data_IF_190156473233
#
_entry.id   IF_190156473233
#
_cell.length_a   1.000
_cell.length_b   1.000
_cell.length_c   1.000
_cell.angle_alpha   90.00
_cell.angle_beta   90.00
_cell.angle_gamma   90.00
#
_symmetry.space_group_name_H-M   'P 1'
#
loop_
_entity.id
_entity.type
_entity.pdbx_description
1 polymer ?
#
# COMPACT_ATOMS: atom_id res chain seq x y z
N UNK A 1 5.73 -29.90 -13.99
CA UNK A 1 3.81 -30.21 -13.63
C UNK A 1 3.94 -28.37 -12.83
N UNK A 2 3.53 -27.45 -14.08
CA UNK A 2 3.26 -25.93 -14.01
C UNK A 2 2.17 -25.85 -12.49
N UNK A 3 2.85 -25.75 -11.78
CA UNK A 3 1.87 -25.04 -10.68
C UNK A 3 0.99 -24.18 -11.39
N UNK A 4 -0.48 -23.70 -11.22
CA UNK A 4 -0.93 -22.48 -11.45
C UNK A 4 -2.09 -21.89 -10.21
N UNK A 5 -1.08 -21.23 -9.70
CA UNK A 5 -1.48 -21.08 -8.69
C UNK A 5 -1.63 -19.30 -8.75
N UNK A 6 -2.74 -18.96 -8.54
CA UNK A 6 -3.20 -17.41 -8.60
C UNK A 6 -4.12 -16.77 -7.65
N UNK A 7 -4.08 -15.88 -7.46
CA UNK A 7 -4.33 -14.53 -6.49
C UNK A 7 -5.85 -14.94 -6.60
N UNK A 8 -6.83 -14.55 -5.68
CA UNK A 8 -8.35 -14.75 -6.22
C UNK A 8 -8.47 -12.94 -5.63
N UNK A 9 -10.12 -12.68 -6.25
CA UNK A 9 -10.61 -11.44 -5.96
C UNK A 9 -10.48 -10.95 -4.56
N UNK A 10 -10.99 -12.03 -4.05
CA UNK A 10 -11.06 -11.95 -2.39
C UNK A 10 -9.38 -11.73 -1.67
N UNK A 11 -8.60 -12.58 -2.28
CA UNK A 11 -7.06 -12.10 -1.66
C UNK A 11 -6.84 -10.50 -2.19
N UNK A 12 -6.97 -10.30 -3.17
CA UNK A 12 -6.36 -8.74 -3.66
C UNK A 12 -6.87 -7.97 -2.89
N UNK A 13 -8.42 -8.20 -2.57
CA UNK A 13 -9.31 -7.14 -1.63
C UNK A 13 -8.91 -7.45 -0.38
N UNK A 14 -8.47 -8.51 0.43
CA UNK A 14 -7.75 -8.73 1.28
C UNK A 14 -6.54 -7.92 1.70
N UNK A 15 -5.22 -7.93 0.50
CA UNK A 15 -4.08 -7.32 0.88
C UNK A 15 -4.96 -5.49 0.50
N UNK A 16 -5.55 -5.50 -0.03
CA UNK A 16 -5.97 -3.77 -0.29
C UNK A 16 -6.38 -3.23 1.40
N UNK A 17 -7.43 -3.94 1.84
CA UNK A 17 -7.69 -3.47 3.39
C UNK A 17 -6.15 -3.79 4.15
N UNK A 18 -5.46 -4.62 3.94
CA UNK A 18 -4.04 -4.83 4.76
C UNK A 18 -3.05 -3.53 4.61
N UNK A 19 -3.16 -2.71 3.01
CA UNK A 19 -2.57 -1.87 2.77
C UNK A 19 -2.67 -0.37 3.42
N UNK A 20 -4.19 -0.82 4.06
CA UNK A 20 -4.39 0.70 4.49
C UNK A 20 -3.58 1.01 5.88
N UNK A 21 -2.88 -0.24 6.35
CA UNK A 21 -2.37 -0.08 7.49
C UNK A 21 -0.81 0.44 7.20
N UNK A 22 0.04 0.86 6.03
CA UNK A 22 1.09 0.58 5.50
C UNK A 22 2.09 1.29 6.49
N UNK A 23 1.38 2.36 7.00
CA UNK A 23 2.33 3.49 7.87
C UNK A 23 2.31 2.59 9.19
N UNK A 24 1.59 2.12 9.50
CA UNK A 24 1.53 1.45 10.96
C UNK A 24 2.38 0.75 12.15
N UNK A 25 3.52 0.45 11.40
CA UNK A 25 4.52 -0.13 11.87
C UNK A 25 5.85 0.83 11.31
N UNK A 26 5.71 2.24 11.00
CA UNK A 26 6.81 2.95 10.74
C UNK A 26 8.16 3.23 11.93
N UNK A 27 8.93 2.80 11.00
CA UNK A 27 10.62 3.12 11.46
C UNK A 27 11.56 3.40 11.23
N UNK A 28 12.49 3.92 11.78
CA UNK A 28 13.78 4.73 11.18
C UNK A 28 14.68 4.02 10.54
N UNK A 29 14.55 2.74 11.07
CA UNK A 29 15.77 1.32 10.40
C UNK A 29 15.07 1.11 9.15
N UNK A 30 14.08 1.09 8.46
CA UNK A 30 13.13 0.48 7.72
C UNK A 30 12.23 0.85 7.08
N UNK A 31 11.36 2.19 7.76
CA UNK A 31 10.63 2.71 7.23
C UNK A 31 8.89 1.93 7.26
N UNK A 32 8.26 1.87 5.99
CA UNK A 32 7.06 1.17 5.94
C UNK A 32 6.94 -0.12 5.73
N UNK A 33 8.31 -1.14 5.80
CA UNK A 33 8.68 -2.01 5.86
C UNK A 33 7.30 -3.22 5.91
N UNK A 34 7.69 -3.01 7.64
CA UNK A 34 6.56 -3.75 8.53
C UNK A 34 5.29 -3.57 7.70
N UNK A 35 4.42 -2.73 7.76
CA UNK A 35 3.20 -2.57 7.04
C UNK A 35 3.10 -3.04 5.82
N UNK A 36 3.92 -3.13 5.19
CA UNK A 36 4.22 -3.33 3.89
C UNK A 36 4.24 -4.73 3.79
N UNK A 37 5.05 -5.55 4.76
CA UNK A 37 5.47 -7.03 4.64
C UNK A 37 3.64 -7.66 4.96
N UNK A 38 3.06 -6.87 6.43
CA UNK A 38 1.41 -7.07 6.69
C UNK A 38 0.49 -7.17 5.42
N UNK A 39 0.94 -6.14 4.22
CA UNK A 39 -0.03 -6.15 3.61
C UNK A 39 0.15 -7.21 2.54
N UNK A 40 1.10 -7.75 2.26
CA UNK A 40 1.32 -9.25 1.89
C UNK A 40 1.21 -10.91 2.47
N UNK A 41 0.98 -10.44 3.26
CA UNK A 41 0.49 -12.14 4.11
C UNK A 41 -0.55 -12.78 4.14
N UNK A 42 -1.75 -12.45 3.03
CA UNK A 42 -2.64 -13.63 2.32
C UNK A 42 -2.26 -14.16 0.95
N UNK A 43 -1.21 -13.12 0.12
CA UNK A 43 -1.05 -13.54 -0.88
C UNK A 43 0.18 -15.06 -0.67
N UNK A 44 1.50 -14.55 0.31
CA UNK A 44 2.15 -15.15 1.17
C UNK A 44 1.81 -16.57 1.57
N UNK A 45 0.89 -16.84 2.63
CA UNK A 45 -0.11 -17.68 2.56
C UNK A 45 -0.68 -18.50 1.53
N UNK A 46 -1.29 -17.68 0.83
CA UNK A 46 -1.56 -18.55 -0.30
C UNK A 46 -0.65 -19.08 -1.68
N UNK A 47 0.32 -18.38 -2.02
CA UNK A 47 1.47 -18.94 -2.74
C UNK A 47 2.53 -19.94 -2.18
N UNK A 48 2.77 -19.89 -1.50
CA UNK A 48 3.52 -20.95 -0.24
C UNK A 48 2.94 -21.38 1.15
N UNK A 49 3.77 -22.93 0.77
CA UNK A 49 2.74 -23.66 1.49
C UNK A 49 3.36 -23.97 2.82
N UNK A 50 5.39 -24.26 2.55
CA UNK A 50 5.88 -24.25 4.22
C UNK A 50 6.10 -23.64 4.90
N UNK A 51 6.13 -23.67 6.22
CA UNK A 51 7.05 -22.38 6.82
C UNK A 51 8.23 -21.66 6.29
N UNK A 52 8.92 -22.23 5.86
CA UNK A 52 9.90 -22.19 5.42
C UNK A 52 10.43 -21.21 4.49
N UNK A 53 9.53 -21.60 3.46
CA UNK A 53 9.00 -20.89 2.18
C UNK A 53 8.41 -19.55 2.59
N UNK A 54 7.64 -19.31 3.76
CA UNK A 54 6.47 -18.23 4.15
C UNK A 54 7.82 -17.30 5.17
N UNK A 55 8.59 -18.04 5.44
CA UNK A 55 9.60 -17.00 6.39
C UNK A 55 10.29 -16.41 5.08
N UNK A 56 11.19 -16.92 4.59
CA UNK A 56 11.91 -16.65 3.73
C UNK A 56 11.31 -14.97 2.70
N UNK A 57 9.70 -15.94 2.36
CA UNK A 57 8.97 -14.71 1.50
C UNK A 57 8.87 -13.50 2.45
N UNK A 58 8.41 -13.58 3.95
CA UNK A 58 8.63 -11.91 4.44
C UNK A 58 9.40 -11.36 4.37
N UNK A 59 10.91 -12.47 4.78
CA UNK A 59 11.96 -11.72 5.46
C UNK A 59 12.56 -10.82 3.89
N UNK A 60 12.07 -11.46 2.85
CA UNK A 60 12.68 -10.27 1.68
C UNK A 60 11.68 -9.17 1.51
N UNK A 61 10.50 -9.26 2.04
CA UNK A 61 9.78 -8.05 1.67
C UNK A 61 9.55 -7.58 3.38
N UNK A 62 10.86 -7.65 4.07
CA UNK A 62 11.16 -6.92 5.50
C UNK A 62 11.98 -5.81 5.11
N UNK A 63 12.88 -5.87 4.09
CA UNK A 63 13.78 -5.30 3.68
C UNK A 63 12.92 -3.78 3.21
N UNK A 64 13.72 -2.26 3.49
CA UNK A 64 13.44 -1.19 2.75
C UNK A 64 12.46 -1.25 2.47
N UNK A 65 11.35 -0.20 2.52
CA UNK A 65 10.21 -0.05 2.07
C UNK A 65 9.73 1.40 2.25
N UNK A 66 9.60 2.11 1.32
CA UNK A 66 9.27 3.88 2.01
C UNK A 66 8.50 4.25 0.09
N UNK A 67 7.46 5.18 0.47
CA UNK A 67 7.09 5.48 -0.49
C UNK A 67 5.59 6.25 -0.01
N UNK A 68 4.91 7.28 -0.59
CA UNK A 68 4.14 7.68 -0.64
C UNK A 68 2.83 7.05 -0.41
N UNK A 69 1.90 6.65 0.96
CA UNK A 69 0.86 5.32 1.17
C UNK A 69 -0.24 5.69 -0.07
N UNK A 70 -0.61 6.63 -0.53
CA UNK A 70 -1.79 6.83 -1.69
C UNK A 70 -1.50 6.04 -3.13
N UNK A 71 0.21 5.96 -3.46
CA UNK A 71 0.30 5.67 -4.27
C UNK A 71 1.36 4.32 -4.03
N UNK A 72 1.19 3.58 -3.00
CA UNK A 72 1.52 2.51 -2.94
C UNK A 72 1.10 0.87 -3.93
N UNK A 73 0.02 1.30 -3.74
CA UNK A 73 -0.86 0.35 -4.22
C UNK A 73 -0.36 -0.13 -5.97
N UNK A 74 0.25 0.75 -6.62
CA UNK A 74 0.94 0.40 -8.23
C UNK A 74 2.42 -1.15 -7.71
N UNK A 75 2.69 -0.37 -6.48
CA UNK A 75 3.75 -1.16 -6.37
C UNK A 75 3.49 -2.85 -5.72
N UNK A 76 2.45 -2.67 -5.33
CA UNK A 76 1.94 -4.05 -4.39
C UNK A 76 1.64 -4.77 -5.56
N UNK A 77 0.78 -4.10 -6.39
CA UNK A 77 0.50 -4.87 -7.94
C UNK A 77 1.20 -5.99 -8.55
N UNK A 78 2.80 -5.08 -8.47
CA UNK A 78 3.72 -5.54 -9.44
C UNK A 78 4.42 -6.61 -8.79
N UNK A 79 4.53 -6.49 -7.17
CA UNK A 79 4.98 -7.42 -6.39
C UNK A 79 4.27 -8.31 -6.77
N UNK A 80 3.12 -8.35 -6.40
CA UNK A 80 2.23 -9.75 -6.62
C UNK A 80 2.22 -10.64 -7.70
N UNK A 81 1.88 -9.98 -8.76
CA UNK A 81 2.56 -10.80 -9.88
C UNK A 81 3.96 -11.26 -10.21
N UNK A 82 4.91 -10.37 -9.78
CA UNK A 82 6.36 -11.28 -9.44
C UNK A 82 6.45 -12.23 -8.63
N UNK A 83 5.60 -12.06 -7.10
CA UNK A 83 5.19 -13.38 -6.29
C UNK A 83 4.60 -14.53 -6.84
N UNK A 84 3.67 -14.26 -7.80
CA UNK A 84 2.50 -15.42 -8.56
C UNK A 84 3.45 -15.59 -9.16
N UNK A 85 4.44 -15.66 -10.36
CA UNK A 85 5.43 -16.18 -11.34
C UNK A 85 6.48 -16.54 -10.86
N UNK A 86 7.13 -15.98 -9.74
CA UNK A 86 8.25 -16.91 -8.83
C UNK A 86 7.23 -18.41 -8.29
N UNK A 87 6.27 -18.49 -7.37
CA UNK A 87 5.61 -19.09 -6.73
C UNK A 87 5.03 -20.30 -7.88
N UNK A 88 5.06 -20.04 -9.30
CA UNK A 88 4.43 -20.96 -10.35
C UNK A 88 5.52 -21.58 -11.01
N UNK A 89 6.77 -21.40 -10.85
CA UNK A 89 8.14 -21.69 -10.99
C UNK A 89 8.87 -20.97 -12.16
N UNK A 90 9.16 -19.64 -12.73
CA UNK A 90 9.53 -19.00 -13.18
C UNK A 90 10.58 -18.44 -11.94
N UNK A 91 11.41 -17.95 -13.07
CA UNK A 91 13.20 -17.82 -12.80
C UNK A 91 13.22 -16.56 -12.40
N UNK A 92 12.53 -15.85 -11.19
CA UNK A 92 12.17 -14.63 -10.45
C UNK A 92 12.96 -14.45 -9.14
N UNK A 93 13.47 -13.90 -9.60
CA UNK A 93 15.06 -14.01 -8.00
C UNK A 93 14.70 -12.99 -6.44
N UNK A 94 15.38 -12.83 -5.82
CA UNK A 94 14.88 -12.17 -4.49
C UNK A 94 15.67 -10.47 -4.90
N UNK A 95 16.71 -10.49 -5.85
CA UNK A 95 16.90 -9.60 -5.91
C UNK A 95 15.97 -8.54 -7.28
N UNK A 96 15.33 -9.32 -8.02
CA UNK A 96 14.81 -9.04 -8.97
C UNK A 96 13.30 -8.10 -8.35
N UNK A 97 12.80 -8.86 -7.20
CA UNK A 97 11.65 -8.64 -6.58
C UNK A 97 11.75 -6.89 -5.78
N UNK A 98 12.91 -7.47 -5.71
CA UNK A 98 13.49 -5.93 -4.52
C UNK A 98 14.17 -4.86 -5.50
N UNK A 99 14.65 -5.03 -6.41
CA UNK A 99 15.51 -3.95 -7.49
C UNK A 99 13.90 -3.13 -7.89
N UNK A 100 12.88 -3.94 -8.92
CA UNK A 100 11.95 -3.59 -8.84
C UNK A 100 11.03 -2.44 -7.92
N UNK A 101 10.82 -3.18 -6.75
CA UNK A 101 10.26 -2.61 -5.88
C UNK A 101 11.48 -1.05 -5.71
N UNK A 102 12.17 -1.38 -5.36
CA UNK A 102 13.41 0.48 -5.04
C UNK A 102 13.27 0.94 -6.04
N UNK A 103 12.97 0.62 -7.78
CA UNK A 103 13.09 1.95 -8.69
C UNK A 103 11.56 2.46 -8.62
N UNK A 104 10.47 1.47 -8.43
CA UNK A 104 9.18 2.07 -7.95
C UNK A 104 9.22 3.33 -7.06
N UNK A 105 9.66 2.86 -5.93
CA UNK A 105 10.00 3.65 -4.81
C UNK A 105 10.07 4.83 -5.02
N UNK A 106 11.06 5.16 -5.78
CA UNK A 106 11.39 7.14 -5.86
C UNK A 106 10.58 7.32 -6.52
N UNK A 107 9.90 7.23 -8.11
CA UNK A 107 9.26 8.28 -9.20
C UNK A 107 7.95 8.42 -8.50
N UNK A 108 7.46 7.14 -7.57
CA UNK A 108 6.19 7.51 -7.00
C UNK A 108 5.90 8.60 -5.59
N UNK A 109 7.13 7.97 -4.75
CA UNK A 109 7.40 9.08 -3.49
C UNK A 109 7.17 10.28 -3.96
N UNK A 110 8.51 10.74 -5.14
CA UNK A 110 8.36 11.75 -5.75
C UNK A 110 7.30 12.47 -6.58
N UNK A 111 6.03 11.69 -6.81
CA UNK A 111 5.03 12.64 -7.64
C UNK A 111 3.84 12.43 -5.87
N UNK A 112 3.89 11.50 -5.07
CA UNK A 112 3.05 11.54 -4.21
C UNK A 112 2.69 12.67 -3.12
N UNK A 113 4.50 12.84 -2.94
CA UNK A 113 4.18 14.00 -1.60
C UNK A 113 4.07 14.64 -1.90
N UNK A 114 4.51 15.56 -3.44
CA UNK A 114 4.00 17.19 -3.63
C UNK A 114 2.46 17.22 -3.83
N UNK A 115 1.79 16.34 -4.22
CA UNK A 115 0.66 15.96 -4.77
C UNK A 115 -0.15 15.87 -3.55
N UNK A 116 0.24 15.11 -2.34
CA UNK A 116 -1.01 14.90 -1.53
C UNK A 116 -0.56 15.47 -0.56
N UNK A 117 1.21 15.75 0.21
CA UNK A 117 0.97 16.46 1.27
C UNK A 117 1.15 17.71 1.20
N UNK A 118 1.79 18.72 0.22
CA UNK A 118 1.85 20.30 -0.51
C UNK A 118 0.81 20.68 -0.98
N UNK A 119 -0.29 19.50 -1.60
CA UNK A 119 -1.28 20.76 -2.49
C UNK A 119 -2.65 20.27 -1.63
N UNK A 120 -2.93 18.97 -2.38
CA UNK A 120 -4.32 18.32 -1.78
C UNK A 120 -4.74 18.94 -0.22
N UNK A 121 -3.55 18.00 0.81
CA UNK A 121 -3.53 18.20 2.53
C UNK A 121 -4.25 19.73 3.05
N UNK A 122 -3.20 20.58 1.83
CA UNK A 122 -3.55 21.88 2.72
C UNK A 122 -4.58 22.46 2.09
N UNK A 123 -4.68 22.59 0.70
CA UNK A 123 -5.88 23.52 0.29
C UNK A 123 -7.23 22.64 0.74
N UNK A 124 -7.70 21.39 1.23
CA UNK A 124 -8.36 21.00 1.78
C UNK A 124 -8.75 21.35 3.14
N UNK A 125 -7.43 21.73 4.01
CA UNK A 125 -6.88 22.30 5.47
C UNK A 125 -8.07 23.71 5.32
N UNK A 126 -7.50 24.32 3.88
CA UNK A 126 -7.00 25.77 4.14
C UNK A 126 -9.23 25.59 3.59
N UNK A 127 -9.61 25.18 3.06
CA UNK A 127 -11.50 25.54 2.39
C UNK A 127 -11.56 24.87 3.93
N UNK A 128 -11.74 23.52 4.45
CA UNK A 128 -11.87 23.39 5.82
C UNK A 128 -12.11 24.48 6.49
N UNK A 129 -11.17 25.45 7.00
CA UNK A 129 -10.76 25.90 8.05
C UNK A 129 -11.62 26.87 8.09
N UNK A 130 -11.41 27.48 6.52
CA UNK A 130 -12.57 28.58 6.41
C UNK A 130 -13.88 28.40 6.08
N UNK A 131 -14.30 27.31 6.08
CA UNK A 131 -16.43 26.38 6.41
C UNK A 131 -15.80 26.89 7.90
N UNK A 132 -15.12 26.06 8.66
CA UNK A 132 -15.06 26.68 10.04
C UNK A 132 -15.19 27.92 10.97
N UNK A 133 -14.20 28.65 10.11
CA UNK A 133 -14.71 30.42 10.62
C UNK A 133 -16.08 31.08 10.37
N UNK A 134 -16.59 30.63 9.54
CA UNK A 134 -17.92 30.85 8.62
C UNK A 134 -19.23 30.20 9.70
N UNK A 135 -18.43 29.35 10.91
CA UNK A 135 -19.92 28.83 11.41
C UNK A 135 -20.56 27.76 10.96
N UNK A 136 -20.02 27.16 10.11
CA UNK A 136 -20.70 26.26 9.46
C UNK A 136 -19.95 24.36 10.35
N UNK A 137 -19.99 24.17 11.64
CA UNK A 137 -19.38 23.43 12.32
C UNK A 137 -19.83 21.81 12.03
N UNK A 138 -20.71 21.35 11.59
CA UNK A 138 -21.09 20.42 10.90
C UNK A 138 -20.33 20.39 9.39
N UNK A 139 -20.21 20.72 8.77
CA UNK A 139 -19.74 20.58 7.55
C UNK A 139 -18.34 20.73 7.75
N UNK A 140 -17.95 21.84 8.84
CA UNK A 140 -16.52 21.38 8.96
C UNK A 140 -16.02 20.15 9.60
N UNK A 141 -16.44 19.41 10.43
CA UNK A 141 -16.38 18.63 11.27
C UNK A 141 -15.95 17.38 9.72
N UNK A 142 -16.92 17.39 9.17
CA UNK A 142 -16.99 16.51 8.14
C UNK A 142 -16.06 15.81 7.05
N UNK A 143 -15.69 17.94 6.47
CA UNK A 143 -14.61 18.10 5.81
C UNK A 143 -12.78 17.44 6.44
N UNK A 144 -13.17 18.18 8.34
CA UNK A 144 -11.41 17.61 8.53
C UNK A 144 -11.53 16.29 8.96
N UNK A 145 -12.47 15.08 9.07
CA UNK A 145 -12.48 13.94 9.56
C UNK A 145 -12.30 13.43 8.28
N UNK A 146 -12.47 13.87 7.15
CA UNK A 146 -12.32 13.24 5.91
C UNK A 146 -10.61 13.49 5.40
N UNK A 147 -10.15 14.17 5.69
CA UNK A 147 -8.74 14.59 5.66
C UNK A 147 -7.76 13.99 6.72
N UNK A 148 -8.62 13.67 7.84
CA UNK A 148 -7.53 12.91 8.82
C UNK A 148 -7.56 11.10 8.81
N UNK A 149 -9.07 10.50 8.15
CA UNK A 149 -9.47 9.43 7.73
C UNK A 149 -8.26 9.42 6.11
N UNK A 150 -8.15 9.82 5.44
CA UNK A 150 -7.16 9.88 4.05
C UNK A 150 -5.91 9.25 4.88
N UNK A 151 -5.46 9.35 5.96
CA UNK A 151 -3.89 8.60 6.19
C UNK A 151 -3.98 7.41 6.58
N UNK A 152 -4.99 6.89 6.35
CA UNK A 152 -5.35 5.71 6.47
C UNK A 152 -6.29 4.95 5.70
N UNK A 153 -6.33 5.20 4.27
CA UNK A 153 -6.56 4.26 3.34
C UNK A 153 -7.83 4.55 3.07
N UNK A 154 -8.94 4.65 4.13
CA UNK A 154 -10.39 4.86 4.11
C UNK A 154 -11.25 5.21 3.00
N UNK A 155 -10.82 6.01 2.08
CA UNK A 155 -11.54 7.11 1.06
C UNK A 155 -11.35 5.80 -0.15
N UNK A 156 -10.26 4.96 -0.58
CA UNK A 156 -10.29 4.04 -2.26
C UNK A 156 -11.57 3.11 -1.65
N UNK A 157 -12.22 3.09 -0.67
CA UNK A 157 -13.30 2.24 -0.49
C UNK A 157 -14.43 2.98 -1.07
N UNK A 158 -14.51 4.09 -1.83
CA UNK A 158 -15.89 4.64 -2.07
C UNK A 158 -15.85 5.24 -3.37
N UNK A 159 -14.66 4.98 -4.19
CA UNK A 159 -14.47 5.29 -5.59
C UNK A 159 -14.15 4.15 -6.82
N UNK A 160 -13.83 3.55 -6.43
CA UNK A 160 -13.61 2.43 -7.14
C UNK A 160 -14.45 0.67 -6.98
N UNK A 161 -15.89 1.01 -6.13
CA UNK A 161 -16.81 -0.27 -6.49
C UNK A 161 -17.40 0.37 -7.38
N UNK A 162 -17.75 0.97 -8.34
CA UNK A 162 -17.84 1.42 -9.69
C UNK A 162 -16.87 2.12 -10.48
N UNK A 163 -16.46 1.61 -11.59
CA UNK A 163 -16.11 1.83 -12.72
C UNK A 163 -15.17 0.51 -13.16
#
# INVERSE_FOLDING_TARGET
MEKNLKLTKKDRLSIWWRSTFIQGSWNYERMQNGGWAFSLIPAIKKLYKTKEERSAALTRHLEFFNTHPYVASPIIGVTLALEEDRANGAQVDDVTIQGVKVVMMGPLAGIGDPVFWFTVRPILGALGASLAMAGNHIRTNNILLRLEYYPYGIYLVHTRIWL
#
